data_IF_277173642635
#
_entry.id   IF_277173642635
#
_cell.length_a   1.000
_cell.length_b   1.000
_cell.length_c   1.000
_cell.angle_alpha   90.00
_cell.angle_beta   90.00
_cell.angle_gamma   90.00
#
_symmetry.space_group_name_H-M   'P 1'
#
loop_
_entity.id
_entity.type
_entity.pdbx_description
1 polymer ?
#
# COMPACT_ATOMS: atom_id res chain seq x y z
N UNK A 1 -59.60 -18.51 40.05
CA UNK A 1 -58.29 -18.00 40.15
C UNK A 1 -57.98 -17.27 38.68
N UNK A 2 -57.10 -16.42 39.01
CA UNK A 2 -57.24 -15.11 37.51
C UNK A 2 -55.95 -14.88 37.29
N UNK A 3 -55.91 -15.60 35.67
CA UNK A 3 -53.86 -16.29 35.12
C UNK A 3 -54.05 -14.89 34.30
N UNK A 4 -53.04 -13.78 35.37
CA UNK A 4 -52.35 -13.13 34.25
C UNK A 4 -51.14 -13.01 33.01
N UNK A 5 -51.82 -12.87 31.87
CA UNK A 5 -50.96 -13.40 30.90
C UNK A 5 -49.94 -12.46 30.51
N UNK A 6 -48.53 -12.09 30.95
CA UNK A 6 -47.57 -10.87 30.83
C UNK A 6 -47.34 -11.49 28.87
N UNK A 7 -47.28 -10.13 28.89
CA UNK A 7 -47.24 -9.92 27.10
C UNK A 7 -45.53 -9.08 27.27
N UNK A 8 -44.64 -10.16 27.22
CA UNK A 8 -43.17 -9.28 27.59
C UNK A 8 -43.12 -8.63 25.93
N UNK A 9 -43.24 -7.73 25.41
CA UNK A 9 -42.87 -7.01 24.40
C UNK A 9 -41.28 -6.96 24.00
N UNK A 10 -40.52 -8.14 23.00
CA UNK A 10 -39.34 -7.92 22.80
C UNK A 10 -38.68 -6.42 21.94
N UNK A 11 -38.15 -5.95 22.43
CA UNK A 11 -37.27 -4.39 22.02
C UNK A 11 -36.27 -5.26 20.98
N UNK A 12 -36.51 -5.25 19.48
CA UNK A 12 -35.70 -5.43 18.73
C UNK A 12 -34.59 -4.11 18.64
N UNK A 13 -33.66 -4.49 19.23
CA UNK A 13 -32.23 -3.38 19.09
C UNK A 13 -31.56 -4.10 17.99
N UNK A 14 -31.93 -3.96 16.63
CA UNK A 14 -30.89 -3.18 15.18
C UNK A 14 -29.73 -2.80 16.08
N UNK A 15 -28.79 -3.48 15.89
CA UNK A 15 -27.38 -3.15 15.90
C UNK A 15 -26.88 -2.77 14.79
N UNK A 16 -26.77 -1.47 14.23
CA UNK A 16 -26.12 -0.92 13.60
C UNK A 16 -24.77 -1.11 13.49
N UNK A 17 -24.08 -2.01 12.60
CA UNK A 17 -22.62 -2.21 12.93
C UNK A 17 -21.94 -0.96 12.30
N UNK A 18 -21.50 -0.39 13.31
CA UNK A 18 -20.56 0.92 12.46
C UNK A 18 -19.45 0.52 11.65
N UNK A 19 -19.18 0.56 10.79
CA UNK A 19 -17.90 0.07 9.98
C UNK A 19 -17.27 1.62 9.92
N UNK A 20 -15.77 1.37 11.01
CA UNK A 20 -15.02 2.16 11.12
C UNK A 20 -14.38 2.48 9.23
N UNK A 21 -14.86 3.52 8.47
CA UNK A 21 -14.04 3.55 7.59
C UNK A 21 -13.04 4.76 7.59
N UNK A 22 -11.57 3.85 7.72
CA UNK A 22 -10.49 4.35 7.77
C UNK A 22 -10.28 4.95 6.54
N UNK A 23 -9.49 6.59 6.75
CA UNK A 23 -8.59 6.90 5.19
C UNK A 23 -8.35 6.38 4.74
N UNK A 24 -7.58 6.22 3.27
CA UNK A 24 -6.61 5.71 2.61
C UNK A 24 -5.12 5.84 3.04
N UNK A 25 -4.90 6.93 4.04
CA UNK A 25 -3.76 7.42 4.54
C UNK A 25 -3.27 6.57 5.78
N UNK A 26 -4.49 6.59 6.88
CA UNK A 26 -4.65 5.72 7.85
C UNK A 26 -4.09 4.17 7.47
N UNK A 27 -5.18 3.61 6.35
CA UNK A 27 -4.91 2.52 5.74
C UNK A 27 -3.63 2.33 6.10
N UNK A 28 -2.70 2.97 4.95
CA UNK A 28 -1.37 2.92 4.44
C UNK A 28 -0.76 3.41 5.70
N UNK A 29 -0.82 3.59 6.30
CA UNK A 29 0.05 4.23 7.86
C UNK A 29 -0.14 2.49 8.39
N UNK A 30 -0.84 2.21 8.80
CA UNK A 30 -0.71 1.11 9.22
C UNK A 30 -0.59 -0.34 9.02
N UNK A 31 -0.62 -0.45 7.05
CA UNK A 31 -0.34 -1.54 6.75
C UNK A 31 1.08 -1.73 5.96
N UNK A 32 1.17 -0.29 5.60
CA UNK A 32 2.13 -0.27 4.29
C UNK A 32 3.21 0.41 5.03
N UNK A 33 3.38 0.94 5.49
CA UNK A 33 4.39 2.38 5.56
C UNK A 33 5.66 0.83 6.83
N UNK A 34 5.41 0.44 7.15
CA UNK A 34 6.68 -0.54 7.93
C UNK A 34 7.41 -0.71 6.86
N UNK A 35 7.08 -0.52 6.23
CA UNK A 35 8.33 -0.94 4.61
C UNK A 35 8.46 0.24 3.73
N UNK A 36 7.17 0.55 3.34
CA UNK A 36 7.40 1.46 2.35
C UNK A 36 7.51 2.96 3.25
N UNK A 37 8.24 3.46 3.01
CA UNK A 37 8.09 5.34 2.66
C UNK A 37 7.52 5.50 1.20
N UNK A 38 6.03 6.58 1.45
CA UNK A 38 5.58 7.43 1.23
C UNK A 38 5.96 8.04 -0.33
N UNK A 39 7.30 8.51 -0.35
CA UNK A 39 8.02 8.99 -0.72
C UNK A 39 9.31 8.73 -0.78
N UNK A 40 10.40 8.51 -1.79
CA UNK A 40 11.95 8.35 -1.51
C UNK A 40 12.48 9.49 -0.57
N UNK A 41 13.54 8.77 0.38
CA UNK A 41 14.61 9.41 0.74
C UNK A 41 15.11 10.92 0.38
N UNK A 42 15.00 10.91 -1.38
CA UNK A 42 15.36 11.94 -2.20
C UNK A 42 14.73 13.35 -1.65
N UNK A 43 13.42 13.21 -0.99
CA UNK A 43 12.41 14.42 -0.84
C UNK A 43 13.10 14.73 0.81
N UNK A 44 13.78 14.04 1.71
CA UNK A 44 14.48 14.70 3.03
C UNK A 44 16.10 14.97 2.85
N UNK A 45 16.72 14.12 1.78
CA UNK A 45 18.00 14.62 1.36
C UNK A 45 18.71 14.81 0.31
N UNK A 46 19.64 15.59 -0.43
CA UNK A 46 19.86 15.93 -1.01
C UNK A 46 20.81 14.79 -1.70
N UNK A 47 20.46 14.10 -3.22
CA UNK A 47 21.16 13.49 -3.94
C UNK A 47 22.26 13.43 -3.83
N UNK A 48 22.98 11.96 -3.55
CA UNK A 48 24.87 12.00 -3.41
C UNK A 48 25.24 12.01 -2.54
N UNK A 49 24.57 12.67 -1.27
CA UNK A 49 25.29 12.70 0.35
C UNK A 49 25.37 11.64 0.83
N UNK A 50 26.46 11.10 1.75
CA UNK A 50 26.26 10.10 2.80
C UNK A 50 25.16 9.94 3.48
N UNK A 51 24.69 10.69 3.74
CA UNK A 51 22.89 11.02 4.55
C UNK A 51 21.98 10.44 3.71
N UNK A 52 22.05 10.62 2.41
CA UNK A 52 20.77 10.15 1.14
C UNK A 52 21.36 8.84 0.87
N UNK A 53 22.66 8.38 0.51
CA UNK A 53 23.28 6.93 0.13
C UNK A 53 22.96 5.92 1.84
N UNK A 54 22.76 6.56 2.94
CA UNK A 54 22.53 5.61 4.16
C UNK A 54 21.06 5.69 3.95
N UNK A 55 20.25 6.71 3.65
CA UNK A 55 18.56 6.51 3.71
C UNK A 55 17.99 5.33 2.60
N UNK A 56 19.00 5.72 1.54
CA UNK A 56 18.52 4.59 0.24
C UNK A 56 18.76 3.31 1.07
N UNK A 57 19.84 2.94 1.53
CA UNK A 57 20.61 1.70 1.97
C UNK A 57 19.50 0.78 3.08
N UNK A 58 18.78 1.47 3.81
CA UNK A 58 17.83 1.71 5.33
C UNK A 58 16.65 1.06 4.60
N UNK A 59 16.08 1.37 3.45
CA UNK A 59 14.92 1.13 2.86
C UNK A 59 14.81 -0.50 2.97
N UNK A 60 13.67 -1.13 3.26
CA UNK A 60 13.15 -2.47 3.69
C UNK A 60 12.30 -2.30 2.22
N UNK A 61 11.66 -1.37 1.59
CA UNK A 61 11.31 -1.77 0.06
C UNK A 61 11.30 -0.80 -0.70
N UNK A 62 11.04 -0.91 -1.95
CA UNK A 62 10.85 0.20 -3.16
C UNK A 62 10.18 1.29 -2.47
N UNK A 63 10.42 2.61 -2.63
CA UNK A 63 9.04 3.92 -2.26
C UNK A 63 8.30 3.66 -2.88
N UNK A 64 6.93 4.08 -1.92
CA UNK A 64 5.61 3.94 -2.91
C UNK A 64 5.25 4.87 -4.51
N UNK A 65 6.12 5.99 -4.20
CA UNK A 65 5.97 6.95 -5.31
C UNK A 65 6.31 6.58 -6.52
N UNK A 66 7.67 5.38 -6.33
CA UNK A 66 8.39 4.67 -7.64
C UNK A 66 7.58 3.83 -8.03
N UNK A 67 6.65 2.67 -7.06
CA UNK A 67 6.22 1.41 -7.51
C UNK A 67 4.97 2.06 -7.84
N UNK A 68 4.06 2.87 -7.90
CA UNK A 68 2.71 3.91 -8.19
C UNK A 68 3.13 4.15 -9.01
N UNK A 69 4.31 4.82 -9.63
CA UNK A 69 4.65 5.54 -11.07
C UNK A 69 4.54 4.23 -12.19
N UNK A 70 5.84 3.23 -12.24
CA UNK A 70 5.78 2.26 -12.47
C UNK A 70 4.26 1.42 -12.60
N UNK A 71 3.42 1.57 -11.90
CA UNK A 71 1.97 0.90 -12.16
C UNK A 71 1.14 1.74 -13.01
N UNK A 72 1.56 2.93 -12.55
CA UNK A 72 0.33 4.11 -13.75
C UNK A 72 1.22 4.09 -15.06
N UNK A 73 2.48 3.29 -15.29
CA UNK A 73 3.12 3.37 -16.84
C UNK A 73 2.27 2.23 -17.37
N UNK A 74 2.00 1.39 -16.71
CA UNK A 74 1.86 -0.10 -16.92
C UNK A 74 0.14 -0.35 -17.30
N UNK A 75 -0.57 0.85 -16.34
CA UNK A 75 -2.56 0.58 -16.11
C UNK A 75 -2.62 2.35 -16.35
N UNK A 76 -3.35 2.58 -17.43
CA UNK A 76 -3.52 3.98 -17.69
C UNK A 76 -4.58 4.40 -17.04
N UNK A 77 -5.84 3.53 -16.29
CA UNK A 77 -6.79 3.98 -15.73
C UNK A 77 -6.94 3.58 -14.19
N UNK A 78 -7.14 4.42 -13.58
CA UNK A 78 -7.07 4.70 -11.67
C UNK A 78 -7.93 2.79 -11.45
N UNK A 79 -8.93 2.75 -11.87
CA UNK A 79 -9.27 1.26 -11.63
C UNK A 79 -8.47 -0.01 -11.95
N UNK A 80 -7.57 -0.16 -12.97
CA UNK A 80 -6.48 -0.65 -13.58
C UNK A 80 -5.68 -1.03 -12.79
N UNK A 81 -5.28 0.19 -12.14
CA UNK A 81 -3.95 0.75 -10.64
C UNK A 81 -4.69 -0.33 -9.76
N UNK A 82 -5.72 0.55 -9.08
CA UNK A 82 -6.09 -0.21 -8.00
C UNK A 82 -6.72 -1.71 -8.21
N UNK A 83 -7.35 -2.63 -8.88
CA UNK A 83 -7.30 -3.71 -8.93
C UNK A 83 -5.89 -4.86 -9.35
N UNK A 84 -4.81 -3.79 -9.70
CA UNK A 84 -3.67 -4.32 -9.61
C UNK A 84 -2.80 -4.76 -8.16
N UNK A 85 -2.85 -3.32 -7.75
CA UNK A 85 -2.18 -3.21 -6.38
C UNK A 85 -3.49 -4.21 -5.48
N UNK A 86 -4.84 -4.24 -5.58
CA UNK A 86 -5.58 -5.70 -4.97
C UNK A 86 -5.07 -6.95 -4.80
N UNK A 87 -4.75 -7.23 -6.29
CA UNK A 87 -3.59 -8.69 -6.87
C UNK A 87 -2.97 -8.80 -5.59
N UNK A 88 -1.68 -7.63 -6.03
CA UNK A 88 -0.64 -8.04 -5.90
C UNK A 88 -0.20 -7.62 -4.37
N UNK A 89 -1.27 -6.93 -3.86
CA UNK A 89 -1.02 -7.26 -1.81
C UNK A 89 -1.96 -8.52 -1.60
N UNK A 90 -2.45 -9.17 -2.15
CA UNK A 90 -3.24 -10.23 -1.73
C UNK A 90 -2.63 -11.71 -2.45
N UNK A 91 -2.07 -11.63 -3.62
CA UNK A 91 -1.20 -12.61 -4.02
C UNK A 91 0.19 -12.13 -4.72
N UNK A 92 0.63 -11.59 -4.07
CA UNK A 92 1.77 -11.26 -4.34
C UNK A 92 2.99 -12.19 -5.52
N UNK A 93 3.16 -11.92 -6.66
CA UNK A 93 4.11 -12.93 -7.54
C UNK A 93 5.14 -12.20 -7.89
N UNK A 94 6.02 -13.02 -8.70
CA UNK A 94 7.47 -12.35 -8.74
C UNK A 94 7.12 -12.54 -10.65
N UNK A 95 6.50 -12.59 -10.83
CA UNK A 95 5.92 -12.46 -12.17
C UNK A 95 5.10 -11.61 -13.00
N UNK A 96 3.99 -11.45 -11.95
CA UNK A 96 3.31 -10.19 -11.88
C UNK A 96 4.24 -8.91 -11.19
N UNK A 97 5.23 -8.62 -10.42
CA UNK A 97 6.22 -7.32 -10.57
C UNK A 97 6.29 -6.10 -11.84
N UNK A 98 5.36 -5.36 -11.56
CA UNK A 98 5.68 -4.20 -12.93
C UNK A 98 6.99 -3.55 -12.95
N UNK A 99 7.94 -3.60 -11.54
CA UNK A 99 9.42 -3.12 -11.44
C UNK A 99 10.40 -4.25 -12.09
N UNK A 100 10.10 -5.56 -12.33
CA UNK A 100 11.09 -6.32 -12.98
C UNK A 100 12.08 -7.04 -12.04
N UNK A 101 12.75 -8.11 -12.32
CA UNK A 101 13.44 -8.99 -11.13
C UNK A 101 14.28 -8.38 -10.11
N UNK A 102 14.88 -6.72 -10.39
CA UNK A 102 15.60 -6.45 -9.67
C UNK A 102 15.14 -5.63 -8.32
N UNK A 103 13.79 -5.55 -8.40
CA UNK A 103 12.90 -5.06 -6.97
C UNK A 103 13.20 -6.37 -6.24
N UNK A 104 12.79 -7.29 -6.84
CA UNK A 104 12.48 -9.12 -5.83
C UNK A 104 14.09 -9.10 -5.21
N UNK A 105 15.12 -9.21 -6.29
CA UNK A 105 16.60 -9.25 -6.14
C UNK A 105 17.00 -8.16 -4.75
N UNK A 106 16.51 -6.87 -5.07
CA UNK A 106 17.01 -5.80 -4.28
C UNK A 106 16.20 -6.27 -2.77
N UNK A 107 14.92 -6.13 -2.22
CA UNK A 107 14.05 -5.97 -1.58
C UNK A 107 13.41 -7.83 -1.12
N UNK A 108 13.63 -8.65 -1.70
CA UNK A 108 12.80 -9.64 -1.38
C UNK A 108 11.28 -9.39 -2.16
N UNK A 109 10.51 -10.97 -1.96
CA UNK A 109 9.38 -10.55 -2.90
C UNK A 109 8.20 -10.32 -1.09
N UNK A 110 7.72 -9.14 -1.57
CA UNK A 110 6.25 -8.33 -1.07
C UNK A 110 5.71 -9.56 0.09
N UNK A 111 5.12 -9.63 0.93
CA UNK A 111 4.47 -10.29 1.91
C UNK A 111 2.90 -10.05 1.27
N UNK A 112 1.94 -11.08 1.58
CA UNK A 112 0.61 -10.91 1.81
C UNK A 112 0.00 -9.90 3.01
N UNK A 113 0.00 -8.99 2.71
CA UNK A 113 -0.38 -8.08 3.13
C UNK A 113 -1.97 -7.83 3.42
N UNK A 114 -2.14 -8.48 2.05
CA UNK A 114 -3.89 -8.29 1.93
C UNK A 114 -4.99 -9.07 2.12
N UNK A 115 -4.15 -10.54 2.52
CA UNK A 115 -5.30 -11.63 3.06
C UNK A 115 -5.83 -11.80 4.69
N UNK A 116 -5.21 -10.42 5.23
CA UNK A 116 -5.60 -9.91 6.95
C UNK A 116 -6.38 -8.66 6.35
N UNK A 117 -6.70 -7.99 4.96
CA UNK A 117 -7.73 -6.88 4.84
C UNK A 117 -8.50 -7.01 4.28
N UNK A 118 -10.09 -6.42 4.39
CA UNK A 118 -11.22 -6.10 3.41
C UNK A 118 -11.22 -5.76 2.21
N UNK A 119 -12.37 -5.91 1.46
CA UNK A 119 -12.11 -5.47 -0.03
C UNK A 119 -12.32 -4.16 -0.34
N UNK A 120 -12.74 -3.58 0.80
CA UNK A 120 -13.06 -1.97 1.26
C UNK A 120 -11.50 -0.95 1.61
N UNK A 121 -10.95 -2.04 2.29
CA UNK A 121 -9.91 -1.20 2.86
C UNK A 121 -8.54 -1.42 1.51
N UNK A 122 -9.14 -2.24 0.88
CA UNK A 122 -7.63 -2.60 -0.40
C UNK A 122 -8.00 -1.77 -1.40
N UNK A 123 -9.17 -1.45 -1.78
CA UNK A 123 -9.56 -0.14 -2.61
C UNK A 123 -9.16 0.94 -2.10
N UNK A 124 -9.48 1.57 -0.61
CA UNK A 124 -9.68 2.82 -0.65
C UNK A 124 -8.11 2.89 -0.33
N UNK A 125 -7.13 2.13 0.28
CA UNK A 125 -5.57 2.20 0.13
C UNK A 125 -5.44 2.57 -1.77
N UNK A 126 -5.69 1.59 -2.28
CA UNK A 126 -5.16 1.60 -3.49
C UNK A 126 -5.34 2.88 -4.28
N UNK A 127 -6.54 3.64 -4.38
CA UNK A 127 -7.11 4.84 -4.73
C UNK A 127 -6.37 5.70 -4.28
N UNK A 128 -6.02 6.36 -2.68
CA UNK A 128 -5.51 7.20 -1.97
C UNK A 128 -3.79 6.80 -2.41
N UNK A 129 -2.98 5.89 -2.85
CA UNK A 129 -1.70 5.58 -3.42
C UNK A 129 -1.50 6.19 -4.52
N UNK A 130 -2.72 5.88 -5.48
CA UNK A 130 -2.78 6.45 -6.71
C UNK A 130 -2.91 7.91 -6.74
N UNK A 131 -3.64 8.83 -6.06
CA UNK A 131 -3.49 10.19 -6.07
C UNK A 131 -2.34 10.89 -5.12
N UNK A 132 -1.54 9.99 -4.10
CA UNK A 132 -0.86 10.93 -3.19
C UNK A 132 0.60 10.08 -3.75
N UNK A 133 0.72 8.98 -3.66
CA UNK A 133 2.02 8.78 -4.41
C UNK A 133 3.03 9.26 -5.65
N UNK A 134 3.19 10.58 -5.27
CA UNK A 134 3.90 11.29 -6.33
C UNK A 134 5.39 10.93 -7.10
N UNK A 135 5.63 10.44 -7.67
CA UNK A 135 7.28 10.35 -8.16
C UNK A 135 7.40 11.88 -9.04
N UNK A 136 8.71 12.08 -8.54
CA UNK A 136 9.61 13.22 -9.10
C UNK A 136 10.19 12.77 -10.49
N UNK A 137 10.43 13.77 -11.33
CA UNK A 137 11.10 13.55 -12.44
C UNK A 137 12.23 12.22 -12.46
N UNK A 138 12.92 12.85 -11.41
CA UNK A 138 13.98 11.97 -11.43
C UNK A 138 13.73 10.36 -11.03
N UNK A 139 12.89 10.56 -9.74
CA UNK A 139 12.24 8.78 -9.63
C UNK A 139 12.28 8.29 -11.32
N UNK A 140 10.97 8.80 -11.82
CA UNK A 140 10.07 8.22 -12.97
C UNK A 140 11.86 7.36 -13.76
N UNK A 141 12.83 8.37 -13.69
CA UNK A 141 14.28 7.63 -14.94
C UNK A 141 14.83 6.59 -14.12
N UNK A 142 14.94 6.63 -12.62
CA UNK A 142 15.63 5.33 -11.66
C UNK A 142 15.09 4.27 -12.23
N UNK A 143 16.34 3.27 -12.54
CA UNK A 143 16.47 1.87 -12.95
C UNK A 143 15.56 1.20 -11.57
N UNK A 144 14.09 0.48 -12.34
CA UNK A 144 13.96 -0.56 -10.80
C UNK A 144 14.85 -1.61 -9.62
N UNK A 145 14.95 -1.26 -8.79
CA UNK A 145 16.03 -1.74 -7.89
C UNK A 145 17.42 -0.89 -7.36
N UNK A 146 17.45 0.01 -8.51
CA UNK A 146 18.19 1.29 -7.59
C UNK A 146 17.40 1.46 -6.51
N UNK A 147 18.08 1.57 -5.61
CA UNK A 147 17.64 1.88 -4.29
C UNK A 147 18.65 1.42 -2.96
N UNK A 148 19.35 0.44 -3.21
CA UNK A 148 20.41 -0.07 -2.62
C UNK A 148 21.94 0.44 -3.12
N UNK A 149 22.09 1.64 -2.60
CA UNK A 149 22.82 2.17 -3.02
C UNK A 149 24.35 1.62 -2.95
N UNK A 150 24.58 0.33 -3.33
CA UNK A 150 25.85 -0.43 -3.23
C UNK A 150 25.72 -1.98 -3.26
N UNK A 151 24.70 -2.59 -4.48
CA UNK A 151 25.32 -3.63 -4.76
C UNK A 151 26.13 -3.80 -4.46
N UNK A 152 26.65 -5.17 -3.90
CA UNK A 152 27.94 -5.63 -3.99
C UNK A 152 28.13 -6.14 -5.26
#
# INVERSE_FOLDING_TARGET
MKKTVLVTAGLLLSTLALSANNSGEEIFKAKCSACHLLQAPGAMYKPGTPEFRQAMNDLKAPPMAKVASMIKMKYETKEAFAKFVNDYITTPDASKTVCMKNAVKGFGLMPAIGKTMSTEEKKTVAEWIYNNAKATPMMKKMKCGAGKCGGK
#
